data_IF_030937267639
#
_entry.id   IF_030937267639
#
_cell.length_a   1.000
_cell.length_b   1.000
_cell.length_c   1.000
_cell.angle_alpha   90.00
_cell.angle_beta   90.00
_cell.angle_gamma   90.00
#
_symmetry.space_group_name_H-M   'P 1'
#
loop_
_entity.id
_entity.type
_entity.pdbx_description
1 polymer ?
#
# COMPACT_ATOMS: atom_id res chain seq x y z
N UNK A 1 32.59 -48.84 -3.88
CA UNK A 1 33.48 -47.68 -4.44
C UNK A 1 32.70 -47.06 -5.72
N UNK A 2 32.14 -45.78 -5.18
CA UNK A 2 32.55 -45.32 -6.45
C UNK A 2 32.50 -43.59 -6.31
N UNK A 3 33.80 -42.71 -6.79
CA UNK A 3 33.81 -41.92 -7.25
C UNK A 3 32.98 -40.69 -6.88
N UNK A 4 34.02 -39.67 -6.71
CA UNK A 4 34.10 -38.39 -5.50
C UNK A 4 33.89 -37.27 -6.74
N UNK A 5 32.60 -36.71 -5.52
CA UNK A 5 32.67 -35.37 -6.30
C UNK A 5 33.04 -34.16 -6.73
N UNK A 6 33.27 -33.70 -7.98
CA UNK A 6 34.12 -32.35 -8.09
C UNK A 6 33.19 -30.66 -7.51
N UNK A 7 34.19 -30.23 -6.41
CA UNK A 7 34.19 -28.97 -5.73
C UNK A 7 34.62 -27.79 -6.81
N UNK A 8 33.82 -27.07 -7.56
CA UNK A 8 34.01 -25.69 -7.90
C UNK A 8 34.43 -24.84 -6.94
N UNK A 9 35.30 -23.90 -6.97
CA UNK A 9 35.53 -23.22 -6.49
C UNK A 9 35.41 -22.10 -6.91
N UNK A 10 34.20 -21.19 -5.77
CA UNK A 10 33.37 -19.68 -6.08
C UNK A 10 34.10 -18.70 -5.76
N UNK A 11 34.68 -18.08 -6.94
CA UNK A 11 34.78 -16.32 -7.22
C UNK A 11 34.19 -15.47 -6.10
N UNK A 12 35.16 -14.87 -5.11
CA UNK A 12 34.77 -14.07 -4.40
C UNK A 12 34.73 -13.28 -4.78
N UNK A 13 33.87 -12.18 -5.01
CA UNK A 13 33.69 -11.13 -5.64
C UNK A 13 34.07 -10.03 -4.57
N UNK A 14 35.08 -8.77 -3.90
CA UNK A 14 35.09 -8.22 -2.77
C UNK A 14 33.97 -7.28 -2.63
N UNK A 15 33.55 -7.19 -1.93
CA UNK A 15 32.39 -6.47 -1.29
C UNK A 15 32.65 -4.72 -0.76
N UNK A 16 32.82 -3.84 -1.67
CA UNK A 16 33.20 -2.65 -1.28
C UNK A 16 32.09 -1.90 -2.64
N UNK A 17 31.18 -1.95 -2.87
CA UNK A 17 30.28 -0.75 -3.07
C UNK A 17 28.93 -0.80 -3.34
N UNK A 18 28.71 -1.08 -1.71
CA UNK A 18 26.84 -0.94 -1.41
C UNK A 18 26.96 0.17 -0.26
N UNK A 19 26.30 1.20 0.11
CA UNK A 19 26.21 1.81 1.06
C UNK A 19 25.52 1.11 1.87
N UNK A 20 26.20 1.02 3.72
CA UNK A 20 25.37 0.60 4.57
C UNK A 20 24.25 1.21 5.62
N UNK A 21 23.15 0.88 4.97
CA UNK A 21 22.10 1.34 5.90
C UNK A 21 22.00 0.54 7.09
N UNK A 22 22.15 1.48 8.15
CA UNK A 22 22.41 1.32 9.23
C UNK A 22 20.64 1.63 9.90
N UNK A 23 19.97 0.05 10.33
CA UNK A 23 19.28 0.56 11.00
C UNK A 23 19.27 0.42 12.61
N UNK A 24 19.45 1.63 13.38
CA UNK A 24 19.55 1.69 14.85
C UNK A 24 17.82 1.82 15.21
N UNK A 25 18.29 -0.08 16.31
CA UNK A 25 16.89 -0.59 17.16
C UNK A 25 17.50 1.07 18.33
N UNK A 26 16.62 1.65 18.16
CA UNK A 26 16.60 2.34 20.00
C UNK A 26 15.42 1.67 21.16
N UNK A 27 15.85 1.45 22.24
CA UNK A 27 15.74 0.59 23.21
C UNK A 27 14.24 0.96 23.72
N UNK A 28 13.45 0.47 24.44
CA UNK A 28 12.33 0.84 25.24
C UNK A 28 12.74 1.38 26.24
N UNK A 29 12.31 3.21 26.59
CA UNK A 29 12.48 3.62 27.62
C UNK A 29 10.62 3.99 28.08
N UNK A 30 10.47 3.23 29.26
CA UNK A 30 9.27 3.63 29.56
C UNK A 30 8.59 5.05 30.25
N UNK A 31 7.73 5.22 29.78
CA UNK A 31 7.08 6.18 30.03
C UNK A 31 5.72 6.24 30.32
N UNK A 32 5.05 6.81 31.57
CA UNK A 32 3.70 6.43 32.57
C UNK A 32 2.75 7.61 31.60
N UNK A 33 1.74 7.40 31.76
CA UNK A 33 0.74 7.65 31.28
C UNK A 33 -0.22 8.86 31.98
N UNK A 34 0.41 10.23 32.11
CA UNK A 34 -0.59 11.14 32.49
C UNK A 34 -1.60 11.62 31.79
N UNK A 35 -2.95 11.73 32.32
CA UNK A 35 -3.97 12.33 31.24
C UNK A 35 -3.65 14.13 31.69
N UNK A 36 -3.94 14.84 30.06
CA UNK A 36 -3.99 16.14 30.37
C UNK A 36 -5.73 16.59 30.45
N UNK A 37 -5.94 17.55 31.24
CA UNK A 37 -7.01 18.11 31.29
C UNK A 37 -7.55 18.88 30.36
N UNK A 38 -9.07 19.24 30.58
CA UNK A 38 -9.88 19.42 28.94
C UNK A 38 -9.85 20.77 28.97
N UNK A 39 -9.72 21.84 27.91
CA UNK A 39 -10.11 23.10 28.06
C UNK A 39 -11.56 23.44 27.94
N UNK A 40 -11.46 24.28 28.88
CA UNK A 40 -13.09 25.30 28.82
C UNK A 40 -13.36 26.57 27.91
N UNK A 41 -14.37 26.57 27.59
CA UNK A 41 -14.60 27.40 26.19
C UNK A 41 -13.93 28.93 26.66
N UNK A 42 -13.99 29.89 25.19
CA UNK A 42 -14.52 30.85 25.95
C UNK A 42 -14.22 31.77 23.82
N UNK A 43 -14.99 32.41 23.96
CA UNK A 43 -15.18 33.57 22.93
C UNK A 43 -15.00 33.41 21.40
N UNK A 44 -15.61 33.51 20.67
CA UNK A 44 -16.11 34.09 19.61
C UNK A 44 -15.41 35.70 18.99
N UNK A 45 -14.94 35.40 17.35
CA UNK A 45 -14.74 36.29 17.44
C UNK A 45 -14.80 36.24 15.35
N UNK A 46 -15.65 37.07 14.73
CA UNK A 46 -15.59 37.30 13.60
C UNK A 46 -14.48 37.05 12.67
N UNK A 47 -14.57 35.92 11.44
CA UNK A 47 -13.75 36.25 10.09
C UNK A 47 -14.49 35.42 8.89
N UNK A 48 -14.56 35.98 7.59
CA UNK A 48 -15.39 35.76 6.38
C UNK A 48 -15.21 34.11 5.88
N UNK A 49 -16.57 34.08 4.93
CA UNK A 49 -16.99 32.59 4.11
C UNK A 49 -15.55 32.93 2.62
N UNK A 50 -14.87 31.79 2.60
CA UNK A 50 -14.24 31.70 1.52
C UNK A 50 -15.17 30.75 0.58
N UNK A 51 -15.69 30.87 -0.93
CA UNK A 51 -16.17 29.88 -1.66
C UNK A 51 -15.03 29.57 -2.62
N UNK A 52 -15.23 28.60 -3.08
CA UNK A 52 -14.63 27.73 -3.82
C UNK A 52 -14.62 27.78 -5.28
N UNK A 53 -13.63 28.31 -5.82
CA UNK A 53 -13.46 28.69 -7.42
C UNK A 53 -12.76 27.96 -8.17
N UNK A 54 -13.81 27.13 -8.96
CA UNK A 54 -13.09 26.24 -9.90
C UNK A 54 -12.41 27.02 -11.04
N UNK A 55 -11.23 26.49 -11.73
CA UNK A 55 -11.01 26.28 -12.96
C UNK A 55 -9.75 25.59 -13.66
N UNK A 56 -9.50 25.04 -14.22
CA UNK A 56 -8.70 24.53 -15.16
C UNK A 56 -7.42 25.49 -16.37
N UNK A 57 -6.57 25.65 -16.37
CA UNK A 57 -5.65 26.47 -16.90
C UNK A 57 -5.28 25.75 -18.06
N UNK A 58 -5.82 25.78 -19.38
CA UNK A 58 -5.05 25.48 -20.67
C UNK A 58 -3.96 26.40 -20.98
N UNK A 59 -2.86 25.73 -21.67
CA UNK A 59 -2.07 26.93 -22.43
C UNK A 59 -2.13 26.60 -23.87
N UNK A 60 -2.26 27.33 -24.50
CA UNK A 60 -1.72 27.69 -25.82
C UNK A 60 -0.97 28.48 -26.57
N UNK A 61 -0.47 27.39 -26.53
CA UNK A 61 1.01 28.28 -27.67
C UNK A 61 0.84 28.28 -28.91
N UNK A 62 0.96 29.60 -29.71
CA UNK A 62 0.36 29.88 -31.25
C UNK A 62 1.26 29.96 -32.42
N UNK A 63 1.35 28.88 -33.02
CA UNK A 63 2.12 29.15 -34.18
C UNK A 63 2.00 29.59 -35.58
N UNK A 64 2.54 30.46 -35.93
CA UNK A 64 2.83 31.51 -37.32
C UNK A 64 2.34 30.87 -38.63
N UNK A 65 1.64 31.72 -39.42
CA UNK A 65 1.23 31.37 -40.36
C UNK A 65 2.18 30.75 -41.56
N UNK A 66 2.00 30.05 -42.35
CA UNK A 66 2.73 29.24 -43.66
C UNK A 66 2.38 30.18 -45.05
N UNK A 67 2.91 31.29 -45.90
CA UNK A 67 2.52 31.87 -46.69
C UNK A 67 2.08 31.16 -48.24
N UNK A 68 0.92 31.18 -48.65
CA UNK A 68 0.20 30.76 -49.85
C UNK A 68 0.96 31.13 -50.94
N UNK A 69 1.11 30.29 -52.39
CA UNK A 69 1.48 30.22 -53.31
C UNK A 69 0.24 29.48 -54.26
N UNK A 70 -0.48 30.41 -55.32
CA UNK A 70 -1.26 29.71 -56.04
C UNK A 70 -0.81 29.50 -57.48
N UNK A 71 -1.35 28.81 -58.12
CA UNK A 71 -1.85 28.68 -59.83
C UNK A 71 -1.91 27.06 -60.57
N UNK A 72 -2.67 27.11 -61.11
CA UNK A 72 -3.39 26.51 -61.25
C UNK A 72 -3.84 24.93 -62.82
N UNK A 73 -4.47 24.45 -62.69
CA UNK A 73 -5.09 23.88 -63.68
C UNK A 73 -4.16 22.25 -64.56
N UNK A 74 -5.01 20.99 -64.70
CA UNK A 74 -5.31 20.57 -66.24
C UNK A 74 -5.99 19.46 -65.69
N UNK A 75 -6.80 18.58 -67.13
CA UNK A 75 -8.27 18.25 -67.14
C UNK A 75 -7.84 16.83 -67.21
N UNK A 76 -9.02 15.63 -67.15
CA UNK A 76 -9.10 14.17 -67.87
C UNK A 76 -8.62 13.21 -66.48
N UNK A 77 -8.91 11.92 -66.58
CA UNK A 77 -10.39 11.22 -67.25
C UNK A 77 -10.94 10.27 -66.16
N UNK A 78 -12.38 10.14 -66.83
CA UNK A 78 -13.09 8.90 -65.84
C UNK A 78 -12.35 7.96 -66.17
N UNK A 79 -12.48 6.68 -64.58
CA UNK A 79 -12.55 5.42 -64.79
C UNK A 79 -13.08 5.06 -63.49
N UNK A 80 -13.78 3.82 -63.35
CA UNK A 80 -15.06 3.63 -62.72
C UNK A 80 -15.01 3.07 -61.05
N UNK A 81 -16.17 3.82 -60.36
CA UNK A 81 -16.17 3.73 -58.74
C UNK A 81 -16.91 2.25 -58.55
N UNK A 82 -15.72 1.76 -57.45
CA UNK A 82 -15.87 0.76 -56.63
C UNK A 82 -16.98 1.12 -55.15
N UNK A 83 -18.25 0.45 -54.59
CA UNK A 83 -18.36 1.53 -53.42
C UNK A 83 -17.55 1.26 -52.38
N UNK A 84 -16.80 2.85 -52.11
CA UNK A 84 -16.23 2.76 -50.79
C UNK A 84 -17.80 3.04 -49.72
N UNK A 85 -17.84 2.21 -48.90
CA UNK A 85 -18.35 3.35 -47.75
C UNK A 85 -17.47 3.58 -46.79
N UNK A 86 -18.36 4.96 -46.95
CA UNK A 86 -17.67 6.08 -46.17
C UNK A 86 -18.28 5.84 -44.85
N UNK A 87 -17.02 5.37 -44.33
CA UNK A 87 -16.83 6.06 -42.74
C UNK A 87 -15.67 7.33 -43.07
N UNK A 88 -16.61 8.24 -42.08
CA UNK A 88 -16.05 9.65 -42.05
C UNK A 88 -14.66 10.24 -41.86
N UNK A 89 -13.78 10.12 -42.09
CA UNK A 89 -12.29 10.30 -41.91
C UNK A 89 -12.79 11.50 -40.56
N UNK A 90 -12.27 10.90 -39.25
CA UNK A 90 -11.49 11.76 -38.25
C UNK A 90 -10.87 12.86 -38.03
N UNK A 91 -11.27 14.21 -37.69
CA UNK A 91 -10.04 14.84 -37.82
C UNK A 91 -8.60 14.41 -37.30
N UNK A 92 -7.32 14.94 -37.77
CA UNK A 92 -5.95 14.22 -37.29
C UNK A 92 -5.76 14.63 -36.16
N UNK A 93 -6.16 15.25 -35.32
CA UNK A 93 -6.07 15.36 -33.63
C UNK A 93 -7.14 14.44 -32.90
N UNK A 94 -8.02 13.36 -33.31
CA UNK A 94 -8.70 12.28 -31.83
C UNK A 94 -7.54 11.58 -31.17
N UNK A 95 -8.07 12.01 -30.04
CA UNK A 95 -7.58 10.77 -28.95
C UNK A 95 -7.67 9.37 -29.08
N UNK A 96 -6.55 8.30 -29.02
CA UNK A 96 -6.63 7.09 -29.31
C UNK A 96 -8.22 6.28 -28.99
N UNK A 97 -9.03 5.83 -29.77
CA UNK A 97 -10.20 5.00 -29.70
C UNK A 97 -9.76 3.63 -29.05
N UNK A 98 -10.25 3.90 -27.44
CA UNK A 98 -10.50 2.93 -26.87
C UNK A 98 -11.62 1.71 -26.81
N UNK A 99 -11.26 0.50 -27.05
CA UNK A 99 -12.05 -0.67 -27.46
C UNK A 99 -11.82 -1.76 -26.12
N UNK A 100 -12.55 -1.65 -25.67
CA UNK A 100 -12.45 -3.18 -24.30
C UNK A 100 -10.71 -2.62 -23.51
N UNK A 101 -10.35 -1.60 -23.33
CA UNK A 101 -9.00 -1.46 -22.68
C UNK A 101 -7.77 -1.77 -23.52
N UNK A 102 -7.47 -2.02 -24.36
CA UNK A 102 -6.29 -2.23 -25.48
C UNK A 102 -6.52 -0.98 -26.45
N UNK A 103 -5.60 -0.49 -26.42
CA UNK A 103 -5.01 0.54 -27.13
C UNK A 103 -4.74 -0.14 -28.94
N UNK A 104 -5.80 -0.25 -30.05
CA UNK A 104 -5.49 0.04 -31.10
C UNK A 104 -4.61 1.03 -31.85
N UNK A 105 -3.46 0.81 -32.02
CA UNK A 105 -2.57 1.30 -33.06
C UNK A 105 -3.16 1.46 -34.40
N UNK A 106 -4.00 1.95 -34.69
CA UNK A 106 -4.04 2.33 -36.18
C UNK A 106 -2.79 2.38 -37.12
N UNK A 107 -2.31 1.33 -38.01
CA UNK A 107 -1.48 1.27 -38.37
C UNK A 107 -1.53 2.02 -39.82
N UNK A 108 -0.94 3.23 -40.05
CA UNK A 108 -0.86 3.31 -41.27
C UNK A 108 0.12 2.67 -42.21
N UNK A 109 -0.84 2.16 -43.37
CA UNK A 109 -0.21 1.14 -44.23
C UNK A 109 1.09 1.98 -45.04
N UNK A 110 2.23 1.83 -44.65
CA UNK A 110 3.61 1.92 -45.48
C UNK A 110 3.38 1.86 -46.96
N UNK A 111 3.12 2.92 -47.74
CA UNK A 111 2.98 2.65 -49.45
C UNK A 111 4.74 3.17 -49.78
N UNK A 112 5.33 2.15 -50.29
CA UNK A 112 6.23 1.82 -50.69
C UNK A 112 7.72 2.36 -49.68
N UNK A 113 8.45 1.22 -50.07
CA UNK A 113 9.77 1.36 -49.22
C UNK A 113 10.53 0.18 -50.21
N UNK A 114 10.42 0.07 -50.98
CA UNK A 114 11.88 -0.75 -52.31
C UNK A 114 12.45 0.37 -52.92
N UNK A 115 13.14 0.72 -52.16
CA UNK A 115 14.31 1.27 -53.26
C UNK A 115 15.49 0.79 -53.52
N UNK A 116 15.21 -0.10 -54.52
CA UNK A 116 16.16 -0.69 -55.55
C UNK A 116 17.67 0.36 -55.55
N UNK A 117 18.64 0.45 -54.37
CA UNK A 117 19.82 0.97 -55.13
C UNK A 117 20.34 0.89 -56.27
N UNK A 118 20.11 1.70 -56.90
CA UNK A 118 21.01 1.83 -58.30
C UNK A 118 22.62 1.46 -57.85
N UNK A 119 22.93 0.58 -59.00
CA UNK A 119 24.56 -0.07 -58.74
C UNK A 119 25.52 0.93 -59.21
N UNK A 120 25.99 1.19 -58.13
CA UNK A 120 27.25 2.32 -58.65
C UNK A 120 28.05 1.73 -59.08
N UNK A 121 28.22 2.07 -60.41
CA UNK A 121 29.77 1.44 -61.06
C UNK A 121 31.07 2.36 -59.76
N UNK A 122 31.99 1.32 -60.07
CA UNK A 122 33.16 1.55 -58.90
C UNK A 122 33.67 2.47 -60.04
N UNK A 123 33.69 3.52 -59.46
CA UNK A 123 34.58 4.97 -60.13
C UNK A 123 35.89 4.59 -60.25
N UNK A 124 36.87 4.41 -60.57
CA UNK A 124 38.52 4.13 -60.63
C UNK A 124 38.86 5.20 -60.34
N UNK A 125 39.20 5.80 -58.83
CA UNK A 125 39.61 6.90 -58.19
C UNK A 125 41.02 6.87 -58.33
N UNK A 126 41.87 5.97 -58.99
CA UNK A 126 43.47 6.13 -59.14
C UNK A 126 43.65 5.56 -60.43
N UNK A 127 43.74 7.03 -61.03
CA UNK A 127 44.44 6.52 -62.57
C UNK A 127 46.23 6.31 -62.64
N UNK A 128 46.58 5.05 -62.56
CA UNK A 128 48.23 4.66 -62.51
C UNK A 128 49.01 4.92 -63.99
N UNK A 129 48.34 5.66 -65.01
CA UNK A 129 49.02 5.63 -66.41
C UNK A 129 49.10 7.48 -66.05
N UNK A 130 48.15 8.19 -65.42
CA UNK A 130 48.40 9.59 -65.38
C UNK A 130 49.83 10.32 -64.81
N UNK A 131 49.88 8.79 -63.64
CA UNK A 131 50.71 9.00 -62.54
C UNK A 131 52.41 8.68 -62.98
N UNK A 132 52.36 7.72 -63.78
CA UNK A 132 53.64 7.28 -64.54
C UNK A 132 53.79 8.40 -65.44
N UNK A 133 53.10 8.97 -66.30
CA UNK A 133 53.07 10.25 -66.91
C UNK A 133 53.95 11.20 -66.45
N UNK A 134 53.55 11.78 -65.33
CA UNK A 134 53.92 12.90 -64.41
C UNK A 134 55.34 12.42 -64.19
N UNK A 135 55.63 11.61 -63.73
CA UNK A 135 56.97 11.20 -62.97
C UNK A 135 58.00 10.94 -63.91
N UNK A 136 57.57 10.08 -65.32
CA UNK A 136 58.59 10.58 -66.42
C UNK A 136 58.94 12.02 -66.77
N UNK A 137 58.05 12.77 -66.64
CA UNK A 137 58.13 14.37 -67.07
C UNK A 137 58.89 15.13 -65.83
N UNK A 138 58.82 14.56 -64.88
CA UNK A 138 60.09 15.52 -63.62
C UNK A 138 60.77 14.69 -63.89
N UNK A 139 61.83 13.66 -64.82
CA UNK A 139 62.67 13.17 -65.17
C UNK A 139 63.27 11.73 -64.71
N UNK A 140 62.00 10.92 -63.53
CA UNK A 140 62.31 9.79 -63.73
C UNK A 140 61.95 8.49 -65.24
N UNK A 141 63.13 7.64 -64.71
CA UNK A 141 62.89 6.70 -65.44
C UNK A 141 61.93 5.97 -65.83
N UNK A 142 61.33 5.39 -67.07
CA UNK A 142 59.84 4.02 -66.89
C UNK A 142 60.07 3.15 -65.72
N UNK A 143 61.21 2.98 -66.39
CA UNK A 143 60.81 1.36 -64.78
C UNK A 143 61.10 1.98 -63.69
N UNK A 144 61.52 3.23 -62.97
CA UNK A 144 60.84 3.49 -61.77
C UNK A 144 59.71 4.03 -61.46
N UNK A 145 59.69 4.96 -62.58
CA UNK A 145 57.92 5.16 -62.17
C UNK A 145 57.20 4.47 -62.02
N UNK A 146 57.25 3.17 -62.80
CA UNK A 146 56.56 1.92 -62.61
C UNK A 146 56.51 1.19 -61.44
N UNK A 147 57.87 1.37 -60.80
CA UNK A 147 58.30 0.54 -59.66
C UNK A 147 57.92 1.13 -58.26
N UNK A 148 57.69 2.77 -58.53
CA UNK A 148 57.25 3.67 -57.68
C UNK A 148 55.55 3.30 -57.56
N UNK A 149 54.84 3.12 -58.51
CA UNK A 149 53.39 3.41 -58.72
C UNK A 149 53.25 1.77 -57.94
N UNK A 150 53.94 0.88 -58.03
CA UNK A 150 53.42 -0.31 -57.83
C UNK A 150 53.49 -0.54 -56.18
N UNK A 151 54.14 0.13 -55.47
CA UNK A 151 54.31 0.68 -53.81
C UNK A 151 53.36 1.43 -53.46
N UNK A 152 52.93 2.28 -54.18
CA UNK A 152 51.94 3.30 -53.78
C UNK A 152 50.50 2.78 -53.85
N UNK A 153 50.30 1.38 -54.75
CA UNK A 153 49.09 0.48 -55.24
C UNK A 153 48.97 0.35 -53.55
N UNK A 154 50.37 -0.86 -53.21
CA UNK A 154 50.23 -1.54 -52.30
C UNK A 154 49.33 -0.94 -51.13
N UNK A 155 50.59 0.62 -50.86
CA UNK A 155 50.00 1.48 -49.59
C UNK A 155 48.25 1.76 -49.47
N UNK A 156 48.17 1.99 -50.67
CA UNK A 156 46.75 2.52 -50.62
C UNK A 156 45.72 1.73 -50.99
N UNK A 157 45.57 0.41 -51.38
CA UNK A 157 44.89 -0.86 -50.94
C UNK A 157 45.19 -1.66 -49.39
N UNK A 158 46.52 -1.37 -48.89
CA UNK A 158 46.21 -1.32 -47.13
C UNK A 158 45.48 -0.39 -46.34
N UNK A 159 45.38 0.82 -46.80
CA UNK A 159 44.87 1.84 -46.43
C UNK A 159 43.53 1.80 -46.40
N UNK A 160 43.22 1.76 -47.69
CA UNK A 160 41.71 1.12 -47.92
C UNK A 160 40.93 0.03 -47.02
N UNK A 161 41.67 -1.23 -46.94
CA UNK A 161 41.27 -2.45 -46.24
C UNK A 161 41.36 -1.92 -45.01
N UNK A 162 42.21 -1.49 -44.05
CA UNK A 162 42.11 -0.55 -42.89
C UNK A 162 41.04 0.09 -42.75
N UNK A 163 40.83 1.69 -43.47
CA UNK A 163 39.54 2.03 -43.32
C UNK A 163 38.17 1.41 -43.41
N UNK A 164 38.37 0.83 -44.41
CA UNK A 164 37.04 -0.21 -44.44
C UNK A 164 36.61 -1.45 -43.77
N UNK A 165 37.30 -2.01 -42.87
CA UNK A 165 37.31 -2.85 -41.90
C UNK A 165 36.82 -2.50 -40.82
N UNK A 166 36.65 -1.29 -40.12
CA UNK A 166 35.63 -0.58 -39.26
C UNK A 166 34.64 -0.10 -40.12
N UNK A 167 34.13 0.37 -40.92
CA UNK A 167 33.08 1.20 -41.67
C UNK A 167 32.25 0.04 -41.99
N UNK A 168 30.87 0.44 -41.90
CA UNK A 168 29.26 0.21 -41.79
C UNK A 168 28.92 0.52 -43.26
N UNK A 169 28.00 -0.71 -43.87
CA UNK A 169 27.43 0.03 -45.10
C UNK A 169 26.41 0.28 -44.78
N UNK A 170 25.84 1.32 -45.45
CA UNK A 170 24.59 2.53 -44.96
C UNK A 170 23.73 1.68 -44.96
N UNK A 171 23.40 0.43 -45.29
CA UNK A 171 22.25 -0.68 -45.75
C UNK A 171 21.93 -0.91 -44.61
N UNK A 172 23.24 -1.42 -43.93
CA UNK A 172 23.58 -2.66 -42.91
C UNK A 172 23.11 -1.67 -41.68
N UNK A 173 23.95 -0.38 -41.53
CA UNK A 173 23.35 0.53 -40.67
C UNK A 173 21.65 0.93 -40.70
N UNK A 174 21.47 1.05 -41.54
CA UNK A 174 19.90 1.22 -41.18
C UNK A 174 19.11 0.47 -40.92
N UNK A 175 19.46 -1.21 -41.43
CA UNK A 175 18.80 -2.08 -40.69
C UNK A 175 19.01 -2.51 -39.74
N UNK A 176 20.05 -1.81 -38.87
CA UNK A 176 20.26 -2.54 -37.54
C UNK A 176 19.66 -1.14 -36.90
N UNK A 177 19.48 -0.26 -37.34
CA UNK A 177 18.47 0.78 -36.45
C UNK A 177 17.18 0.87 -36.65
N UNK A 178 16.72 0.10 -38.11
CA UNK A 178 15.83 -0.59 -37.83
C UNK A 178 15.14 -0.90 -37.03
N UNK A 179 15.78 -2.24 -36.99
CA UNK A 179 15.76 -3.39 -36.12
C UNK A 179 15.38 -3.26 -34.23
N UNK A 180 16.22 -2.07 -33.97
CA UNK A 180 16.64 -1.65 -32.67
C UNK A 180 14.89 -0.96 -32.70
N UNK A 181 14.44 -0.24 -33.27
CA UNK A 181 13.17 0.67 -33.60
C UNK A 181 12.30 -0.23 -32.48
N UNK A 182 12.19 -1.26 -33.66
CA UNK A 182 11.00 -2.37 -33.59
C UNK A 182 11.10 -2.86 -32.06
N UNK A 183 12.30 -3.05 -31.81
CA UNK A 183 12.19 -3.83 -30.62
C UNK A 183 12.16 -2.89 -29.58
N UNK A 184 12.24 -1.60 -29.60
CA UNK A 184 12.10 -0.73 -28.33
C UNK A 184 10.47 0.11 -28.65
N UNK A 185 9.94 -0.34 -29.87
CA UNK A 185 8.67 -0.47 -29.59
C UNK A 185 7.70 -1.57 -29.40
N UNK A 186 8.11 -2.84 -29.26
CA UNK A 186 7.48 -4.05 -28.55
C UNK A 186 7.87 -4.10 -26.63
N UNK A 187 9.19 -3.65 -26.77
CA UNK A 187 9.45 -3.71 -25.37
C UNK A 187 8.82 -2.50 -24.78
N UNK A 188 8.52 -1.45 -25.18
CA UNK A 188 7.07 -0.56 -24.90
C UNK A 188 6.01 -0.96 -24.10
N UNK A 189 5.97 -1.50 -25.61
CA UNK A 189 3.75 -2.06 -25.21
C UNK A 189 4.24 -3.43 -24.36
N UNK A 190 5.41 -4.35 -24.55
CA UNK A 190 4.81 -5.30 -23.09
C UNK A 190 5.35 -4.31 -21.78
N UNK A 191 6.00 -3.63 -21.91
CA UNK A 191 6.22 -2.59 -20.03
C UNK A 191 4.83 -2.56 -20.02
N UNK A 192 4.58 -1.46 -20.69
CA UNK A 192 2.71 -0.82 -20.69
C UNK A 192 1.88 -1.78 -20.53
N UNK A 193 1.79 -2.92 -21.01
CA UNK A 193 0.87 -4.19 -20.69
C UNK A 193 1.17 -4.76 -19.66
N UNK A 194 2.13 -4.60 -18.63
CA UNK A 194 3.22 -5.41 -17.83
C UNK A 194 2.28 -4.62 -16.24
N UNK A 195 2.94 -3.00 -16.54
CA UNK A 195 2.55 -2.09 -15.88
C UNK A 195 0.85 -1.95 -15.66
N UNK A 196 0.14 -2.09 -16.75
CA UNK A 196 -1.20 -2.11 -16.48
C UNK A 196 -1.82 -3.43 -15.73
N UNK A 197 -1.32 -5.03 -16.17
CA UNK A 197 -1.84 -6.08 -15.34
C UNK A 197 -1.34 -5.69 -14.09
N UNK A 198 0.26 -5.57 -13.46
CA UNK A 198 0.20 -5.38 -12.20
C UNK A 198 -0.56 -4.07 -11.27
N UNK A 199 -0.64 -3.36 -11.43
CA UNK A 199 -1.87 -1.78 -11.35
C UNK A 199 -3.17 -2.39 -10.92
N UNK A 200 -3.54 -3.16 -12.03
CA UNK A 200 -5.18 -3.95 -11.44
C UNK A 200 -5.07 -4.81 -10.79
N UNK A 201 -4.14 -5.68 -10.80
CA UNK A 201 -3.51 -6.70 -9.64
C UNK A 201 -4.02 -6.43 -8.53
N UNK A 202 -2.86 -5.39 -8.33
CA UNK A 202 -2.32 -4.97 -6.94
C UNK A 202 -3.78 -3.90 -6.03
N UNK A 203 -4.88 -2.75 -7.78
CA UNK A 203 -5.61 -2.28 -7.54
C UNK A 203 -6.99 -3.35 -6.38
N UNK A 204 -6.92 -4.17 -7.56
CA UNK A 204 -8.07 -5.28 -6.70
C UNK A 204 -7.80 -6.55 -5.60
N UNK A 205 -6.63 -6.48 -5.61
CA UNK A 205 -6.04 -7.20 -4.34
C UNK A 205 -6.00 -5.81 -3.12
N UNK A 206 -6.11 -4.81 -3.17
CA UNK A 206 -6.55 -3.32 -2.00
C UNK A 206 -7.72 -3.50 -2.06
N UNK A 207 -8.70 -3.48 -2.55
CA UNK A 207 -9.73 -3.37 -3.11
C UNK A 207 -10.75 -4.62 -1.59
N UNK A 208 -10.17 -5.63 -2.46
CA UNK A 208 -10.72 -6.75 -1.59
C UNK A 208 -10.26 -6.79 -0.11
N UNK A 209 -8.89 -6.68 0.05
CA UNK A 209 -8.28 -5.97 1.86
C UNK A 209 -9.47 -4.86 2.08
N UNK A 210 -9.54 -3.93 1.40
CA UNK A 210 -10.07 -3.18 2.49
C UNK A 210 -11.53 -3.80 2.25
N UNK A 211 -12.34 -4.40 1.71
CA UNK A 211 -13.40 -5.32 2.19
C UNK A 211 -13.41 -5.97 3.34
N UNK A 212 -12.76 -6.71 3.41
CA UNK A 212 -12.04 -7.68 4.41
C UNK A 212 -11.87 -6.81 6.04
N UNK A 213 -11.10 -5.84 5.51
CA UNK A 213 -10.98 -4.52 6.94
C UNK A 213 -12.28 -4.14 7.14
N UNK A 214 -13.42 -4.08 5.97
CA UNK A 214 -15.00 -3.66 6.95
C UNK A 214 -15.44 -4.77 7.27
N UNK A 215 -15.41 -5.79 6.61
CA UNK A 215 -15.99 -7.16 7.56
C UNK A 215 -15.52 -7.02 8.97
N UNK A 216 -14.06 -7.47 8.94
CA UNK A 216 -13.50 -7.76 10.18
C UNK A 216 -14.03 -6.45 11.41
N UNK A 217 -13.80 -4.96 10.79
CA UNK A 217 -14.59 -3.91 11.89
C UNK A 217 -16.07 -4.49 12.29
N UNK A 218 -16.68 -4.56 11.23
CA UNK A 218 -18.36 -5.03 12.04
C UNK A 218 -18.04 -6.53 12.77
N UNK A 219 -17.96 -7.11 12.24
CA UNK A 219 -17.36 -8.36 13.31
C UNK A 219 -17.25 -8.35 14.86
N UNK A 220 -15.87 -7.27 14.68
CA UNK A 220 -15.21 -7.15 16.22
C UNK A 220 -16.23 -5.75 16.80
N UNK A 221 -17.08 -5.28 16.00
CA UNK A 221 -18.31 -4.37 16.98
C UNK A 221 -19.34 -4.96 17.14
N UNK A 222 -19.59 -5.80 16.41
CA UNK A 222 -20.81 -6.99 17.02
C UNK A 222 -20.37 -7.68 18.17
N UNK A 223 -18.80 -8.35 18.23
CA UNK A 223 -18.17 -9.10 19.51
C UNK A 223 -18.56 -7.95 20.52
N UNK A 224 -17.63 -7.06 20.83
CA UNK A 224 -17.73 -6.07 21.49
C UNK A 224 -18.90 -5.64 21.88
N UNK A 225 -19.79 -5.58 21.49
CA UNK A 225 -21.41 -5.20 21.54
C UNK A 225 -22.03 -6.19 22.64
N UNK A 226 -22.07 -7.48 22.38
CA UNK A 226 -21.80 -8.44 22.79
C UNK A 226 -21.51 -9.27 24.07
N UNK A 227 -20.30 -9.21 24.03
CA UNK A 227 -19.49 -8.79 25.03
C UNK A 227 -20.13 -8.09 26.37
N UNK A 228 -19.97 -7.26 25.80
CA UNK A 228 -20.39 -6.14 26.80
C UNK A 228 -21.55 -5.98 27.25
N UNK A 229 -22.88 -6.41 26.69
CA UNK A 229 -24.24 -6.97 26.95
C UNK A 229 -24.23 -8.23 27.84
N UNK A 230 -23.27 -8.94 27.92
CA UNK A 230 -22.80 -10.08 28.55
C UNK A 230 -22.82 -9.85 29.56
N UNK A 231 -21.64 -8.88 29.77
CA UNK A 231 -20.64 -8.38 31.26
C UNK A 231 -21.95 -7.62 31.89
N UNK A 232 -22.94 -6.68 31.29
CA UNK A 232 -23.81 -5.82 31.97
C UNK A 232 -24.87 -6.79 32.58
N UNK A 233 -25.16 -7.71 31.97
CA UNK A 233 -26.56 -8.97 32.57
C UNK A 233 -25.70 -9.62 33.74
N UNK A 234 -24.48 -10.13 33.07
CA UNK A 234 -23.96 -10.48 34.45
C UNK A 234 -23.88 -10.47 36.15
N UNK A 235 -23.29 -8.65 36.05
CA UNK A 235 -23.40 -7.89 36.78
C UNK A 235 -24.71 -7.28 37.33
N UNK A 236 -25.43 -7.37 36.75
CA UNK A 236 -27.05 -6.95 36.92
C UNK A 236 -27.44 -8.39 37.81
N UNK A 237 -26.83 -9.83 37.22
CA UNK A 237 -27.88 -10.81 37.80
C UNK A 237 -26.69 -10.84 39.31
N UNK A 238 -25.72 -10.34 39.13
CA UNK A 238 -24.82 -10.71 40.50
C UNK A 238 -25.43 -9.72 42.01
N UNK A 239 -25.29 -8.39 41.06
CA UNK A 239 -26.60 -7.87 42.27
C UNK A 239 -27.50 -7.79 42.77
N UNK A 240 -28.65 -8.70 42.06
CA UNK A 240 -29.79 -9.51 41.98
C UNK A 240 -29.31 -10.24 43.52
N UNK A 241 -28.41 -11.33 43.00
CA UNK A 241 -28.17 -12.09 44.36
C UNK A 241 -27.31 -11.55 45.39
N UNK A 242 -26.76 -10.70 45.38
CA UNK A 242 -25.72 -10.34 46.37
C UNK A 242 -27.41 -9.44 47.38
N UNK A 243 -28.00 -9.07 46.68
CA UNK A 243 -29.22 -8.26 46.99
C UNK A 243 -30.17 -9.27 47.96
N UNK A 244 -30.82 -10.43 47.24
CA UNK A 244 -31.26 -11.74 47.84
C UNK A 244 -30.95 -12.30 49.01
N UNK A 245 -29.10 -12.31 49.04
CA UNK A 245 -28.54 -12.71 50.16
C UNK A 245 -28.65 -11.85 51.30
N UNK A 246 -28.43 -10.20 50.81
CA UNK A 246 -28.03 -9.24 52.13
C UNK A 246 -29.67 -9.63 53.05
N UNK A 247 -30.85 -9.82 52.15
CA UNK A 247 -32.62 -9.83 52.10
C UNK A 247 -32.81 -11.01 53.03
N UNK A 248 -31.99 -12.13 52.74
CA UNK A 248 -31.71 -13.33 53.56
C UNK A 248 -31.27 -13.42 55.14
N UNK A 249 -30.13 -12.83 54.94
CA UNK A 249 -29.38 -12.57 56.19
C UNK A 249 -30.08 -11.33 57.00
N UNK A 250 -31.00 -10.45 56.69
CA UNK A 250 -31.70 -9.18 57.28
C UNK A 250 -32.75 -9.95 57.77
N UNK A 251 -33.52 -10.81 57.28
CA UNK A 251 -34.47 -12.25 57.77
C UNK A 251 -34.21 -13.37 58.66
N UNK A 252 -32.75 -13.59 58.68
CA UNK A 252 -32.19 -14.69 60.17
C UNK A 252 -32.07 -13.03 60.72
N UNK A 253 -31.31 -12.05 60.79
CA UNK A 253 -31.23 -11.56 61.29
C UNK A 253 -32.46 -10.95 62.35
N UNK A 254 -33.18 -10.92 62.09
CA UNK A 254 -34.52 -10.18 62.80
C UNK A 254 -35.26 -11.36 63.12
N UNK A 255 -35.10 -12.94 62.63
CA UNK A 255 -35.84 -13.83 63.13
C UNK A 255 -34.74 -14.13 64.95
N UNK A 256 -34.06 -14.08 64.95
CA UNK A 256 -32.97 -14.32 65.84
C UNK A 256 -32.86 -13.02 67.13
N UNK A 257 -33.21 -11.73 66.38
CA UNK A 257 -33.83 -10.70 67.21
C UNK A 257 -35.24 -10.97 68.16
N UNK A 258 -36.31 -11.62 67.57
CA UNK A 258 -37.55 -11.73 67.78
C UNK A 258 -37.69 -12.69 69.08
N UNK A 259 -35.76 -14.03 68.75
CA UNK A 259 -36.28 -15.21 69.34
C UNK A 259 -35.18 -14.95 70.95
N UNK A 260 -34.26 -13.78 71.00
CA UNK A 260 -33.64 -12.81 71.62
C UNK A 260 -34.65 -12.30 72.73
N UNK A 261 -35.74 -11.73 72.19
CA UNK A 261 -36.79 -10.53 72.89
C UNK A 261 -37.67 -12.03 73.82
N UNK A 262 -37.62 -13.03 72.98
CA UNK A 262 -38.76 -13.28 74.18
C UNK A 262 -37.86 -14.66 75.22
N UNK A 263 -37.06 -15.10 74.73
CA UNK A 263 -35.71 -15.22 75.31
C UNK A 263 -35.45 -14.45 76.68
N UNK A 264 -35.55 -13.09 76.63
CA UNK A 264 -35.50 -11.86 77.50
C UNK A 264 -36.64 -12.18 78.44
N UNK A 265 -38.08 -12.15 77.62
CA UNK A 265 -39.10 -11.95 78.50
C UNK A 265 -39.30 -12.83 79.29
N UNK A 266 -39.31 -14.71 79.01
CA UNK A 266 -38.86 -15.28 79.51
C UNK A 266 -37.88 -15.77 81.06
N UNK A 267 -36.74 -14.87 80.58
CA UNK A 267 -35.94 -14.88 81.66
C UNK A 267 -36.72 -13.68 83.00
N UNK A 268 -37.13 -12.61 82.05
CA UNK A 268 -37.69 -11.72 83.01
C UNK A 268 -38.83 -12.37 84.29
N UNK A 269 -39.72 -12.81 83.35
CA UNK A 269 -40.54 -13.92 83.98
C UNK A 269 -40.18 -15.25 85.40
N UNK A 270 -39.37 -15.33 84.64
CA UNK A 270 -38.36 -16.41 85.35
C UNK A 270 -38.05 -15.36 87.16
N UNK A 271 -37.23 -13.99 86.87
CA UNK A 271 -36.84 -13.44 87.69
C UNK A 271 -37.90 -13.01 88.70
N UNK A 272 -39.36 -12.30 88.00
CA UNK A 272 -40.79 -12.05 88.72
C UNK A 272 -41.14 -13.15 89.60
N UNK A 273 -40.66 -14.80 89.44
CA UNK A 273 -41.22 -15.69 89.60
C UNK A 273 -40.33 -16.02 91.03
N UNK A 274 -39.18 -15.73 90.90
CA UNK A 274 -37.92 -16.00 91.99
C UNK A 274 -38.75 -14.52 92.90
N UNK A 275 -38.72 -13.55 92.37
CA UNK A 275 -39.10 -12.73 93.28
C UNK A 275 -40.08 -12.73 94.22
N UNK A 276 -41.24 -13.57 93.42
CA UNK A 276 -42.79 -13.53 94.42
C UNK A 276 -42.17 -14.89 95.39
N UNK A 277 -41.34 -15.72 95.18
CA UNK A 277 -41.15 -16.81 95.69
C UNK A 277 -40.52 -16.30 97.00
N UNK A 278 -39.34 -15.75 96.79
CA UNK A 278 -38.74 -15.31 98.00
C UNK A 278 -39.34 -14.26 98.97
N UNK A 279 -40.28 -13.38 98.28
CA UNK A 279 -41.17 -12.84 99.41
C UNK A 279 -42.54 -13.63 99.83
N UNK A 280 -42.79 -14.96 99.72
CA UNK A 280 -43.38 -15.90 100.03
C UNK A 280 -42.79 -16.41 100.96
N UNK A 281 -41.20 -16.98 100.57
CA UNK A 281 -40.28 -17.30 102.27
C UNK A 281 -40.43 -16.45 103.12
N UNK A 282 -39.93 -15.14 102.79
CA UNK A 282 -40.14 -14.37 103.81
C UNK A 282 -41.17 -13.93 104.90
N UNK A 283 -42.65 -13.84 104.03
CA UNK A 283 -43.68 -13.89 104.61
C UNK A 283 -43.93 -14.70 105.93
N UNK A 284 -43.24 -15.88 105.15
CA UNK A 284 -42.99 -17.18 105.84
C UNK A 284 -42.52 -16.97 107.08
N UNK A 285 -41.26 -17.14 106.99
CA UNK A 285 -40.20 -16.59 108.23
C UNK A 285 -40.62 -15.26 109.14
N UNK A 286 -41.16 -14.73 108.79
CA UNK A 286 -41.83 -13.18 109.53
C UNK A 286 -42.74 -13.62 110.70
N UNK A 287 -44.25 -14.77 109.81
CA UNK A 287 -45.01 -15.19 110.39
C UNK A 287 -44.86 -16.33 111.37
N UNK A 288 -43.61 -17.19 110.94
CA UNK A 288 -43.11 -18.20 111.94
C UNK A 288 -42.34 -17.25 113.03
N UNK A 289 -41.61 -16.82 113.52
CA UNK A 289 -40.97 -15.79 113.82
C UNK A 289 -41.93 -14.79 114.62
N UNK A 290 -42.78 -14.52 114.45
CA UNK A 290 -43.88 -13.87 115.01
C UNK A 290 -44.65 -14.74 115.80
N UNK A 291 -44.84 -15.75 115.47
CA UNK A 291 -45.87 -16.94 116.21
C UNK A 291 -44.85 -17.46 117.35
N UNK A 292 -43.44 -17.51 116.95
CA UNK A 292 -42.95 -18.21 118.10
C UNK A 292 -42.94 -17.45 119.36
N UNK A 293 -42.33 -15.80 119.11
CA UNK A 293 -42.45 -15.03 119.84
C UNK A 293 -43.86 -15.07 121.02
N UNK A 294 -44.94 -15.21 120.17
CA UNK A 294 -46.57 -15.08 120.70
C UNK A 294 -46.57 -16.13 121.78
N UNK A 295 -45.76 -17.45 120.95
CA UNK A 295 -45.95 -18.84 121.75
C UNK A 295 -45.43 -18.63 123.08
N UNK A 296 -44.13 -17.86 123.26
CA UNK A 296 -42.75 -17.91 124.26
C UNK A 296 -43.42 -16.85 125.07
N UNK A 297 -43.95 -15.73 124.69
CA UNK A 297 -44.96 -14.64 125.65
C UNK A 297 -45.69 -15.53 126.18
N UNK A 298 -46.94 -16.21 125.26
CA UNK A 298 -47.83 -17.28 126.38
C UNK A 298 -47.15 -18.20 127.55
N UNK A 299 -45.96 -18.77 126.88
CA UNK A 299 -45.72 -19.80 128.13
C UNK A 299 -44.98 -19.02 129.30
N UNK A 300 -44.62 -17.82 128.57
CA UNK A 300 -43.99 -17.19 130.13
C UNK A 300 -45.08 -15.94 130.89
N UNK A 301 -45.90 -16.03 130.83
CA UNK A 301 -47.16 -15.29 131.14
C UNK A 301 -47.84 -16.42 132.06
#
# INVERSE_FOLDING_TARGET
MPSMANSKPVAELPRFLLPRLTWTSTALTQYSWQTPPAPTSLRSGNLPSFKPVSKSRSIHTVASSNLSSTKPSLRSTRSPKRPKIYTPALPNDAPPVRHNGVYVATFKPARAAFSTTAIQRKDHHFDTLKFVQRLKGEGFSEAQAVAMMRVLNDVIEESIQNLTRTMVLKEDAERSTYTQKVDFAKLRSELANADSTESQLTRTSHDRLSSDLAKLNSRLRDEIGRTQASVRLDLNLEKGRIREEANTQEMRIKETEARIEQEVASLRERVEAVKFSTLQWLMGVCTGTAALILGAWRLLM
#
